data_IF_837581849060
#
_entry.id   IF_837581849060
#
_cell.length_a   1.000
_cell.length_b   1.000
_cell.length_c   1.000
_cell.angle_alpha   90.00
_cell.angle_beta   90.00
_cell.angle_gamma   90.00
#
_symmetry.space_group_name_H-M   'P 1'
#
loop_
_entity.id
_entity.type
_entity.pdbx_description
1 polymer ?
#
# COMPACT_ATOMS: atom_id res chain seq x y z
N UNK A 1 9.04 -20.27 9.23
CA UNK A 1 9.97 -19.74 9.23
C UNK A 1 9.74 -17.96 9.16
N UNK A 2 10.73 -17.35 9.64
CA UNK A 2 9.78 -15.61 10.30
C UNK A 2 11.31 -15.35 8.37
N UNK A 3 10.29 -13.91 8.36
CA UNK A 3 10.29 -13.42 6.86
C UNK A 3 11.95 -12.59 7.10
N UNK A 4 12.68 -12.36 6.45
CA UNK A 4 14.03 -11.77 5.87
C UNK A 4 13.74 -10.20 6.42
N UNK A 5 14.77 -9.66 7.48
CA UNK A 5 15.39 -8.99 7.69
C UNK A 5 14.99 -7.23 6.84
N UNK A 6 15.53 -7.67 5.59
CA UNK A 6 15.09 -6.86 4.44
C UNK A 6 13.61 -6.73 3.88
N UNK A 7 12.78 -7.63 4.27
CA UNK A 7 11.65 -7.64 4.77
C UNK A 7 10.72 -6.86 5.38
N UNK A 8 11.14 -7.12 6.53
CA UNK A 8 10.62 -6.06 6.81
C UNK A 8 10.98 -4.74 7.06
N UNK A 9 11.82 -4.23 6.85
CA UNK A 9 12.78 -2.79 6.54
C UNK A 9 12.28 -2.51 5.59
N UNK A 10 11.92 -3.16 4.20
CA UNK A 10 11.06 -2.70 3.21
C UNK A 10 9.47 -2.32 3.39
N UNK A 11 8.88 -2.95 4.84
CA UNK A 11 7.79 -3.08 4.47
C UNK A 11 6.72 -1.85 5.65
N UNK A 12 8.21 -1.88 6.45
CA UNK A 12 7.90 -0.93 7.66
C UNK A 12 7.88 0.82 6.88
N UNK A 13 8.90 0.69 5.93
CA UNK A 13 9.31 1.98 5.79
C UNK A 13 8.14 2.63 4.21
N UNK A 14 7.32 1.19 3.27
CA UNK A 14 6.54 1.49 2.70
C UNK A 14 5.16 1.77 3.38
N UNK A 15 4.97 0.91 4.65
CA UNK A 15 3.90 2.08 5.67
C UNK A 15 4.05 3.06 6.14
N UNK A 16 5.09 3.26 6.65
CA UNK A 16 5.76 4.91 6.70
C UNK A 16 4.83 5.99 6.07
N UNK A 17 5.78 5.37 4.68
CA UNK A 17 5.57 6.69 3.55
C UNK A 17 4.24 6.46 3.50
N UNK A 18 3.42 5.71 3.25
CA UNK A 18 2.29 5.62 2.96
C UNK A 18 1.24 6.44 3.83
N UNK A 19 1.28 5.99 4.89
CA UNK A 19 0.59 7.03 5.92
C UNK A 19 0.84 8.68 6.23
N UNK A 20 2.39 8.66 5.81
CA UNK A 20 2.65 10.36 5.65
C UNK A 20 1.95 10.84 4.40
N UNK A 21 2.18 10.12 3.63
CA UNK A 21 1.29 11.05 2.38
C UNK A 21 0.04 10.65 2.88
N UNK A 22 -0.89 9.69 3.21
CA UNK A 22 -2.12 9.76 3.07
C UNK A 22 -2.79 10.89 4.45
N UNK A 23 -2.14 11.00 4.92
CA UNK A 23 -2.68 12.09 6.44
C UNK A 23 -2.19 12.99 5.92
N UNK A 24 -1.45 13.55 4.86
CA UNK A 24 -1.36 14.56 4.00
C UNK A 24 -2.48 15.37 3.33
N UNK A 25 -3.06 14.44 3.14
CA UNK A 25 -4.54 14.60 1.78
C UNK A 25 -5.40 15.70 2.57
N UNK A 26 -5.79 16.50 1.54
CA UNK A 26 -6.42 17.37 2.03
C UNK A 26 -8.47 16.89 2.66
N UNK A 27 -8.18 15.78 1.89
CA UNK A 27 -10.13 14.92 2.18
C UNK A 27 -9.81 14.44 3.66
N UNK A 28 -8.98 14.48 4.29
CA UNK A 28 -8.34 13.77 5.50
C UNK A 28 -9.56 12.14 5.72
N UNK A 29 -8.71 11.44 5.26
CA UNK A 29 -9.20 10.22 5.30
C UNK A 29 -9.01 9.57 6.67
N UNK A 30 -9.62 8.37 7.11
CA UNK A 30 -9.59 8.23 8.47
C UNK A 30 -8.67 7.18 8.03
N UNK A 31 -8.02 7.12 8.98
CA UNK A 31 -6.20 6.23 9.08
C UNK A 31 -6.21 5.28 10.20
N UNK A 32 -6.47 4.10 10.05
CA UNK A 32 -6.12 2.97 11.42
C UNK A 32 -4.76 2.49 10.92
N UNK A 33 -4.10 2.43 12.18
CA UNK A 33 -2.84 1.38 11.68
C UNK A 33 -2.59 0.28 13.03
N UNK A 34 -2.26 -0.70 12.65
CA UNK A 34 -1.88 -1.85 13.66
C UNK A 34 -0.72 -2.42 12.65
N UNK A 35 0.22 -3.34 13.79
CA UNK A 35 1.22 -3.72 13.95
C UNK A 35 1.72 -3.78 11.69
N UNK A 36 1.22 -4.48 11.44
CA UNK A 36 1.29 -4.60 9.91
C UNK A 36 0.16 -4.23 8.70
N UNK A 37 -0.56 -3.59 8.99
CA UNK A 37 -1.49 -3.12 8.69
C UNK A 37 -1.85 -1.93 8.43
N UNK A 38 -2.61 -0.64 7.83
CA UNK A 38 -3.34 0.18 7.31
C UNK A 38 -4.70 0.11 6.63
N UNK A 39 -5.64 0.68 7.51
CA UNK A 39 -7.05 1.07 6.94
C UNK A 39 -7.34 2.11 6.53
N UNK A 40 -7.51 2.81 5.67
CA UNK A 40 -7.80 3.72 4.86
C UNK A 40 -9.13 4.01 4.88
N UNK A 41 -9.98 4.88 5.12
CA UNK A 41 -11.48 5.32 4.79
C UNK A 41 -11.68 6.50 4.43
N UNK A 42 -11.89 6.65 2.95
CA UNK A 42 -12.46 7.89 2.61
C UNK A 42 -13.95 8.20 2.18
N UNK A 43 -14.67 9.35 1.63
CA UNK A 43 -15.27 9.55 1.71
C UNK A 43 -16.37 8.39 1.51
N UNK A 44 -17.78 8.33 1.37
CA UNK A 44 -18.54 7.43 0.38
C UNK A 44 -18.24 6.20 0.92
N UNK A 45 -17.39 5.39 2.05
CA UNK A 45 -17.43 4.58 2.66
C UNK A 45 -16.41 3.57 1.88
N UNK A 46 -15.66 4.43 0.72
CA UNK A 46 -14.46 4.16 0.35
C UNK A 46 -12.96 3.48 1.12
N UNK A 47 -12.62 1.66 1.00
CA UNK A 47 -11.73 1.63 1.77
C UNK A 47 -10.46 1.20 0.95
N UNK A 48 -9.80 1.23 1.87
CA UNK A 48 -8.28 0.79 1.17
C UNK A 48 -7.48 0.04 2.04
N UNK A 49 -6.91 -1.24 2.02
CA UNK A 49 -6.57 -1.77 2.91
C UNK A 49 -5.10 -2.35 2.63
N UNK A 50 -4.00 -1.73 3.67
CA UNK A 50 -2.60 -2.15 3.35
C UNK A 50 -1.86 -3.26 4.13
N UNK A 51 -1.81 -4.46 3.70
CA UNK A 51 -1.01 -5.13 4.87
C UNK A 51 0.52 -5.85 4.28
N UNK A 52 0.57 -6.37 5.39
CA UNK A 52 1.86 -7.47 4.85
C UNK A 52 1.98 -8.62 4.89
N UNK A 53 1.77 -9.55 4.14
CA UNK A 53 2.14 -10.94 4.39
C UNK A 53 3.35 -11.70 4.58
N UNK A 54 3.95 -12.16 6.10
CA UNK A 54 5.21 -12.18 6.34
C UNK A 54 5.54 -13.06 5.74
N UNK A 55 4.61 -14.15 5.87
CA UNK A 55 4.93 -15.88 5.63
C UNK A 55 5.55 -16.04 4.31
N UNK A 56 4.93 -14.90 3.23
CA UNK A 56 5.18 -15.10 1.63
C UNK A 56 6.48 -13.51 1.66
N UNK A 57 6.48 -13.28 2.45
CA UNK A 57 7.07 -11.94 2.06
C UNK A 57 6.44 -10.70 0.97
N UNK A 58 5.07 -10.78 1.31
CA UNK A 58 4.78 -9.84 0.13
C UNK A 58 4.00 -8.55 0.62
N UNK A 59 3.68 -7.55 0.27
CA UNK A 59 2.64 -6.51 0.63
C UNK A 59 1.18 -6.86 -0.18
N UNK A 60 0.32 -6.42 0.37
CA UNK A 60 -0.99 -6.97 -0.62
C UNK A 60 -1.73 -5.40 -0.10
N UNK A 61 -2.38 -4.97 -1.00
CA UNK A 61 -3.26 -3.90 -1.53
C UNK A 61 -4.60 -4.08 -1.68
N UNK A 62 -5.88 -4.38 -0.79
CA UNK A 62 -6.89 -4.14 -0.98
C UNK A 62 -7.57 -3.13 -1.47
N UNK A 63 -8.52 -2.93 -2.60
CA UNK A 63 -9.41 -1.86 -3.01
C UNK A 63 -10.67 -2.20 -3.39
N UNK A 64 -11.43 -1.06 -3.36
CA UNK A 64 -12.68 -1.45 -3.33
C UNK A 64 -12.97 -2.09 -4.76
N UNK A 65 -12.47 -2.10 -5.78
CA UNK A 65 -12.37 -2.85 -6.92
C UNK A 65 -11.63 -4.27 -7.22
N UNK A 66 -10.60 -4.58 -6.19
CA UNK A 66 -9.85 -5.56 -6.42
C UNK A 66 -8.92 -5.72 -5.38
N UNK A 67 -8.31 -6.91 -5.28
CA UNK A 67 -6.88 -6.84 -4.80
C UNK A 67 -5.74 -7.77 -5.13
N UNK A 68 -4.59 -6.95 -4.49
CA UNK A 68 -3.35 -7.02 -5.23
C UNK A 68 -2.27 -7.05 -4.41
N UNK A 69 -1.20 -8.08 -5.08
CA UNK A 69 -0.13 -9.05 -4.22
C UNK A 69 1.25 -8.17 -4.73
N UNK A 70 2.19 -7.84 -3.86
CA UNK A 70 3.38 -7.19 -4.36
C UNK A 70 4.68 -8.13 -3.48
N UNK A 71 5.51 -7.85 -4.50
CA UNK A 71 6.92 -8.39 -3.99
C UNK A 71 7.95 -7.59 -4.14
N UNK A 72 8.96 -7.51 -2.99
CA UNK A 72 10.10 -6.31 -3.39
C UNK A 72 11.09 -6.87 -4.40
N UNK A 73 11.72 -5.79 -5.52
CA UNK A 73 12.48 -5.88 -6.10
C UNK A 73 13.43 -4.96 -6.19
N UNK A 74 14.77 -5.11 -5.68
CA UNK A 74 15.74 -4.25 -5.49
C UNK A 74 16.16 -3.79 -6.69
N UNK A 75 15.87 -4.12 -7.86
CA UNK A 75 16.13 -3.20 -9.04
C UNK A 75 15.09 -2.00 -9.43
N UNK A 76 14.62 -2.30 -8.74
CA UNK A 76 13.72 -0.54 -9.21
C UNK A 76 13.44 -0.44 -8.17
N UNK A 77 13.42 -0.97 -6.73
CA UNK A 77 13.43 -0.42 -5.18
C UNK A 77 12.24 -0.22 -5.09
N UNK A 78 11.41 -0.75 -5.61
CA UNK A 78 10.04 -0.90 -4.89
C UNK A 78 9.44 -1.95 -5.00
N UNK A 79 8.12 -2.16 -4.41
CA UNK A 79 7.34 -3.27 -4.94
C UNK A 79 6.48 -2.98 -6.02
N UNK A 80 6.63 -4.61 -6.72
CA UNK A 80 5.95 -4.60 -8.05
C UNK A 80 5.06 -6.18 -8.11
N UNK A 81 3.67 -5.89 -8.66
CA UNK A 81 2.48 -6.54 -8.80
C UNK A 81 2.92 -7.94 -9.35
N UNK A 82 2.90 -9.05 -8.42
CA UNK A 82 3.13 -10.36 -9.09
C UNK A 82 2.38 -10.86 -10.47
N UNK A 83 1.14 -10.35 -11.00
CA UNK A 83 0.43 -10.63 -12.12
C UNK A 83 0.82 -9.47 -13.50
N UNK A 84 0.82 -8.66 -12.92
CA UNK A 84 1.13 -7.35 -13.81
C UNK A 84 2.78 -7.10 -14.66
N UNK A 85 3.66 -7.17 -12.96
CA UNK A 85 4.56 -6.31 -12.65
C UNK A 85 4.72 -4.72 -12.92
N UNK A 86 3.40 -4.60 -12.46
CA UNK A 86 3.15 -2.77 -12.44
C UNK A 86 3.83 -2.37 -10.93
N UNK A 87 4.36 -1.40 -10.90
CA UNK A 87 4.90 -1.08 -9.60
C UNK A 87 4.12 -0.10 -8.39
N UNK A 88 4.68 -0.78 -6.97
CA UNK A 88 3.07 -0.02 -5.96
C UNK A 88 2.52 1.22 -5.84
N UNK A 89 3.75 2.50 -6.47
CA UNK A 89 3.44 3.54 -6.51
C UNK A 89 2.65 4.00 -7.55
N UNK A 90 2.88 3.25 -9.09
CA UNK A 90 1.75 3.64 -9.96
C UNK A 90 0.64 2.94 -9.94
N UNK A 91 0.87 1.79 -9.23
CA UNK A 91 -0.73 1.58 -9.22
C UNK A 91 -1.47 2.00 -7.92
N UNK A 92 -1.00 2.59 -6.69
CA UNK A 92 -1.57 2.73 -5.50
C UNK A 92 -2.25 4.41 -6.49
N UNK A 93 -1.40 5.10 -6.88
CA UNK A 93 -1.63 6.28 -7.57
C UNK A 93 -3.11 5.99 -8.72
N UNK A 94 -2.46 5.27 -9.28
CA UNK A 94 -4.26 4.80 -10.27
C UNK A 94 -5.36 4.38 -9.93
N UNK A 95 -5.43 3.56 -8.37
CA UNK A 95 -6.35 3.01 -7.69
C UNK A 95 -7.13 4.11 -6.80
N UNK A 96 -6.28 4.77 -6.17
CA UNK A 96 -7.01 6.46 -5.59
C UNK A 96 -7.56 7.51 -6.62
N UNK A 97 -6.63 7.67 -7.55
CA UNK A 97 -7.51 8.45 -8.12
C UNK A 97 -8.72 7.75 -9.29
N UNK A 98 -8.98 6.69 -9.09
CA UNK A 98 -10.20 5.92 -9.73
C UNK A 98 -10.90 5.88 -8.78
N UNK A 99 -10.82 5.25 -7.56
CA UNK A 99 -12.23 5.30 -6.38
C UNK A 99 -12.39 5.98 -5.40
N UNK A 100 -11.42 7.32 -5.30
CA UNK A 100 -11.20 7.85 -3.98
C UNK A 100 -11.45 9.29 -4.89
N UNK A 101 -10.86 8.99 -5.83
CA UNK A 101 -10.54 10.73 -6.39
C UNK A 101 -9.52 11.55 -5.62
N UNK A 102 -8.47 11.14 -5.29
CA UNK A 102 -6.72 11.63 -4.81
C UNK A 102 -5.81 11.73 -5.83
N UNK A 103 -5.01 12.44 -5.36
CA UNK A 103 -4.25 12.26 -5.98
C UNK A 103 -2.90 12.32 -5.01
N UNK A 104 -2.17 11.44 -4.78
CA UNK A 104 -0.87 10.91 -4.11
C UNK A 104 0.52 11.83 -4.61
N UNK A 105 1.30 12.64 -4.31
CA UNK A 105 2.36 12.92 -4.35
C UNK A 105 3.49 12.02 -3.78
N UNK A 106 4.26 11.33 -4.63
CA UNK A 106 5.59 10.58 -4.03
C UNK A 106 6.90 11.41 -3.91
#
# INVERSE_FOLDING_TARGET
>A
MSASARYYECIEDTFEDVENRLEALESDPDITVAEVMINVTFAYRVVFVFSGQTAVEQLCLGTPGSGFHFVWQESVEDWVDTKTERVFKELLSAELAEHAGETIDW
#
